data_IF_378200949060
#
_entry.id   IF_378200949060
#
_cell.length_a   1.000
_cell.length_b   1.000
_cell.length_c   1.000
_cell.angle_alpha   90.00
_cell.angle_beta   90.00
_cell.angle_gamma   90.00
#
_symmetry.space_group_name_H-M   'P 1'
#
loop_
_entity.id
_entity.type
_entity.pdbx_description
1 polymer ?
#
# COMPACT_ATOMS: atom_id res chain seq x y z
N UNK A 1 -23.53 14.60 9.29
CA UNK A 1 -23.95 13.56 9.21
C UNK A 1 -23.07 13.24 7.79
N UNK A 2 -22.83 13.86 6.78
CA UNK A 2 -22.32 14.11 5.40
C UNK A 2 -20.48 13.58 5.70
N UNK A 3 -19.71 14.46 6.74
CA UNK A 3 -18.80 13.93 7.05
C UNK A 3 -18.45 12.52 7.61
N UNK A 4 -19.40 11.97 8.33
CA UNK A 4 -18.78 11.07 8.95
C UNK A 4 -19.35 9.75 8.31
N UNK A 5 -20.25 10.39 7.50
CA UNK A 5 -20.44 8.68 6.31
C UNK A 5 -19.00 9.09 5.16
N UNK A 6 -18.44 9.95 4.88
CA UNK A 6 -17.01 10.06 4.24
C UNK A 6 -15.97 9.54 4.68
N UNK A 7 -15.81 9.90 5.85
CA UNK A 7 -14.70 8.93 6.55
C UNK A 7 -15.21 7.09 7.12
N UNK A 8 -16.53 6.76 7.26
CA UNK A 8 -16.71 5.21 7.02
C UNK A 8 -16.20 4.80 5.50
N UNK A 9 -16.40 6.05 4.39
CA UNK A 9 -16.38 5.16 3.19
C UNK A 9 -14.85 4.77 2.42
N UNK A 10 -14.44 5.96 3.25
CA UNK A 10 -12.65 5.96 3.02
C UNK A 10 -12.32 4.87 4.12
N UNK A 11 -12.64 4.43 5.22
CA UNK A 11 -12.05 3.91 5.94
C UNK A 11 -12.58 1.92 5.07
N UNK A 12 -13.89 1.75 4.57
CA UNK A 12 -13.97 0.63 3.94
C UNK A 12 -13.13 0.31 2.67
N UNK A 13 -12.89 1.75 1.98
CA UNK A 13 -11.90 1.42 0.75
C UNK A 13 -10.38 0.84 1.65
N UNK A 14 -10.16 1.73 2.47
CA UNK A 14 -8.69 1.17 3.15
C UNK A 14 -8.57 -0.09 3.67
N UNK A 15 -9.87 -1.05 3.90
CA UNK A 15 -9.91 -2.48 4.15
C UNK A 15 -9.80 -3.21 3.28
N UNK A 16 -10.37 -2.66 2.06
CA UNK A 16 -10.36 -3.51 0.72
C UNK A 16 -9.05 -3.37 0.19
N UNK A 17 -8.41 -1.76 0.12
CA UNK A 17 -6.86 -2.41 -0.07
C UNK A 17 -5.90 -3.12 0.39
N UNK A 18 -6.27 -3.07 2.02
CA UNK A 18 -5.43 -3.67 3.04
C UNK A 18 -5.55 -5.22 2.99
N UNK A 19 -6.57 -6.18 2.81
CA UNK A 19 -6.86 -7.19 2.42
C UNK A 19 -6.30 -7.39 1.26
N UNK A 20 -6.37 -6.74 0.19
CA UNK A 20 -5.72 -7.08 -1.50
C UNK A 20 -4.36 -6.91 -1.07
N UNK A 21 -3.56 -6.24 -0.09
CA UNK A 21 -1.81 -6.23 0.18
C UNK A 21 -1.56 -6.77 0.67
N UNK A 22 -2.34 -8.48 1.48
CA UNK A 22 -1.88 -9.46 2.62
C UNK A 22 -2.04 -10.50 1.07
N UNK A 23 -3.49 -10.15 0.74
CA UNK A 23 -3.29 -10.97 -0.66
C UNK A 23 -2.33 -11.24 -1.83
N UNK A 24 -1.61 -9.51 -2.33
CA UNK A 24 -0.56 -9.58 -2.65
C UNK A 24 0.94 -9.98 -2.53
N UNK A 25 0.98 -10.00 -1.20
CA UNK A 25 1.70 -9.86 -0.62
C UNK A 25 2.22 -11.40 -0.75
N UNK A 26 1.53 -12.50 -0.18
CA UNK A 26 1.74 -13.61 -0.46
C UNK A 26 1.49 -14.18 -1.66
N UNK A 27 0.72 -13.87 -2.57
CA UNK A 27 1.13 -14.06 -3.79
C UNK A 27 2.47 -14.16 -4.31
N UNK A 28 2.98 -13.06 -3.89
CA UNK A 28 4.62 -12.45 -4.41
C UNK A 28 5.64 -13.34 -3.43
N UNK A 29 5.27 -13.83 -2.41
CA UNK A 29 5.96 -14.85 -1.55
C UNK A 29 6.05 -16.36 -2.21
N UNK A 30 4.88 -16.45 -2.86
CA UNK A 30 5.14 -17.80 -4.20
C UNK A 30 6.72 -18.05 -5.03
N UNK A 31 7.01 -16.70 -5.32
CA UNK A 31 8.30 -16.30 -6.56
C UNK A 31 9.82 -17.09 -5.26
N UNK A 32 9.69 -17.77 -4.07
CA UNK A 32 10.65 -18.06 -3.58
C UNK A 32 10.81 -19.80 -4.18
N UNK A 33 9.72 -20.34 -5.01
CA UNK A 33 9.25 -21.36 -5.78
C UNK A 33 9.07 -21.16 -7.66
N UNK A 34 9.95 -21.01 -8.10
CA UNK A 34 9.08 -20.14 -9.57
C UNK A 34 8.64 -21.56 -9.99
N UNK A 35 8.39 -23.08 -10.10
CA UNK A 35 7.40 -23.40 -10.21
C UNK A 35 5.96 -23.14 -9.58
N UNK A 36 6.11 -23.00 -8.31
CA UNK A 36 5.03 -22.39 -7.67
C UNK A 36 4.23 -20.96 -8.04
N UNK A 37 4.99 -19.83 -8.48
CA UNK A 37 5.20 -18.76 -8.98
C UNK A 37 4.44 -18.67 -10.09
N UNK A 38 5.25 -19.99 -11.21
CA UNK A 38 4.91 -19.49 -12.79
C UNK A 38 3.60 -20.42 -12.87
N UNK A 39 2.89 -21.20 -12.06
CA UNK A 39 1.56 -21.84 -11.76
C UNK A 39 0.11 -20.93 -11.32
N UNK A 40 0.45 -20.15 -10.36
CA UNK A 40 -0.37 -19.12 -9.85
C UNK A 40 0.00 -18.06 -10.56
N UNK A 41 0.54 -17.64 -11.53
CA UNK A 41 0.49 -16.28 -11.99
C UNK A 41 -0.23 -17.10 -13.59
N UNK A 42 -0.12 -17.77 -13.82
CA UNK A 42 -0.54 -18.42 -15.32
C UNK A 42 -1.96 -18.69 -14.96
N UNK A 43 -2.31 -19.21 -14.00
CA UNK A 43 -3.99 -18.75 -13.57
C UNK A 43 -4.50 -17.59 -13.55
N UNK A 44 -3.74 -16.92 -12.82
CA UNK A 44 -4.24 -15.54 -12.32
C UNK A 44 -4.72 -14.61 -13.72
N UNK A 45 -3.34 -14.52 -15.07
CA UNK A 45 -3.36 -13.98 -16.02
C UNK A 45 -4.84 -14.63 -16.90
N UNK A 46 -4.48 -15.94 -16.97
CA UNK A 46 -6.11 -16.45 -18.07
C UNK A 46 -7.17 -16.74 -17.54
N UNK A 47 -7.46 -17.04 -16.48
CA UNK A 47 -8.68 -16.46 -15.70
C UNK A 47 -9.47 -15.28 -15.60
N UNK A 48 -8.78 -14.08 -16.35
CA UNK A 48 -9.46 -12.65 -16.24
C UNK A 48 -9.41 -12.05 -15.14
N UNK A 49 -8.69 -12.86 -13.68
CA UNK A 49 -9.21 -12.67 -12.03
C UNK A 49 -8.09 -11.43 -12.32
N UNK A 50 -6.82 -11.59 -13.15
CA UNK A 50 -5.91 -9.86 -13.17
C UNK A 50 -7.20 -8.52 -12.90
N UNK A 51 -7.74 -8.36 -14.17
CA UNK A 51 -8.48 -7.52 -14.50
C UNK A 51 -9.99 -7.26 -13.38
N UNK A 52 -10.41 -8.19 -13.02
CA UNK A 52 -11.51 -7.90 -11.67
C UNK A 52 -10.58 -7.77 -10.74
N UNK A 53 -9.37 -7.49 -10.18
CA UNK A 53 -8.46 -7.47 -9.30
C UNK A 53 -7.91 -5.76 -9.43
N UNK A 54 -7.75 -5.63 -10.61
CA UNK A 54 -7.19 -4.19 -11.14
C UNK A 54 -8.32 -2.89 -11.23
N UNK A 55 -9.69 -3.87 -11.86
CA UNK A 55 -10.56 -2.72 -11.86
C UNK A 55 -11.50 -2.51 -9.97
N UNK A 56 -11.22 -3.46 -9.08
CA UNK A 56 -11.41 -3.50 -7.65
C UNK A 56 -10.55 -2.42 -7.00
N UNK A 57 -9.41 -2.05 -7.48
CA UNK A 57 -8.08 -2.00 -6.83
C UNK A 57 -8.54 -0.12 -7.28
N UNK A 58 -8.60 0.28 -8.63
CA UNK A 58 -8.39 1.43 -9.03
C UNK A 58 -9.74 1.64 -8.41
N UNK A 59 -10.79 1.63 -8.54
CA UNK A 59 -12.28 1.88 -7.66
C UNK A 59 -12.07 2.10 -6.27
N UNK A 60 -11.31 1.45 -5.74
CA UNK A 60 -10.81 1.79 -4.07
C UNK A 60 -9.82 2.63 -3.74
N UNK A 61 -8.29 2.94 -4.26
CA UNK A 61 -8.13 3.56 -4.26
C UNK A 61 -8.69 5.33 -4.75
N UNK A 62 -9.31 5.16 -6.19
CA UNK A 62 -9.86 6.23 -6.44
C UNK A 62 -11.18 6.82 -5.13
N UNK A 63 -11.73 6.09 -4.99
CA UNK A 63 -12.75 6.62 -3.70
C UNK A 63 -11.80 7.18 -2.57
N UNK A 64 -10.81 5.93 -2.18
CA UNK A 64 -9.66 6.25 -1.08
C UNK A 64 -9.45 7.90 -0.81
N UNK A 65 -8.89 8.49 -2.12
CA UNK A 65 -7.68 9.55 -2.36
C UNK A 65 -8.98 10.41 -2.58
N UNK A 66 -9.82 10.31 -3.07
CA UNK A 66 -11.11 11.11 -3.40
C UNK A 66 -11.71 11.95 -2.23
N UNK A 67 -12.08 11.15 -1.10
CA UNK A 67 -12.56 11.12 0.32
C UNK A 67 -11.30 11.62 1.03
N UNK A 68 -10.03 11.46 1.18
CA UNK A 68 -8.96 11.67 2.03
C UNK A 68 -8.81 13.17 1.12
N UNK A 69 -8.79 13.50 0.09
CA UNK A 69 -8.53 14.71 -0.19
C UNK A 69 -10.07 15.91 0.07
N UNK A 70 -11.03 15.55 -0.12
CA UNK A 70 -12.29 15.85 0.59
C UNK A 70 -12.46 16.62 2.01
N UNK A 71 -11.93 15.52 2.76
CA UNK A 71 -11.36 15.64 4.04
C UNK A 71 -10.30 16.61 4.78
N UNK A 72 -9.35 16.49 4.20
CA UNK A 72 -8.12 17.30 4.12
C UNK A 72 -8.62 18.62 3.74
N UNK A 73 -9.50 19.24 2.99
CA UNK A 73 -9.90 20.40 2.09
C UNK A 73 -10.96 20.69 3.36
N UNK A 74 -11.93 20.07 3.75
CA UNK A 74 -13.00 20.51 5.33
C UNK A 74 -12.13 20.83 6.34
N UNK A 75 -10.90 20.58 6.89
CA UNK A 75 -10.36 19.97 7.83
C UNK A 75 -9.11 21.70 7.84
N UNK A 76 -8.70 21.58 6.47
CA UNK A 76 -8.08 22.41 6.19
C UNK A 76 -8.72 24.14 6.31
N UNK A 77 -10.04 24.53 5.74
CA UNK A 77 -10.80 25.59 5.94
C UNK A 77 -11.16 25.72 7.66
N UNK A 78 -11.47 24.45 8.50
CA UNK A 78 -11.63 24.73 9.51
C UNK A 78 -10.55 25.04 11.03
N UNK A 79 -9.38 25.17 9.99
CA UNK A 79 -7.87 25.40 10.63
C UNK A 79 -7.56 26.60 10.87
N UNK A 80 -8.36 27.70 11.05
CA UNK A 80 -8.12 29.25 11.15
C UNK A 80 -6.74 29.95 11.82
N UNK A 81 -6.08 29.06 12.79
CA UNK A 81 -5.31 29.37 13.75
C UNK A 81 -4.27 27.98 14.14
N UNK A 82 -2.94 27.82 14.15
CA UNK A 82 -2.01 27.13 14.48
C UNK A 82 -2.36 26.40 15.61
N UNK A 83 -2.00 25.05 15.84
CA UNK A 83 -2.21 24.95 17.22
C UNK A 83 -0.82 25.38 18.16
N UNK A 84 -1.48 26.36 19.40
CA UNK A 84 -0.20 27.06 20.54
C UNK A 84 0.92 26.06 21.18
N UNK A 85 0.40 24.78 21.14
CA UNK A 85 1.25 23.58 21.76
C UNK A 85 1.17 22.63 20.98
N UNK A 86 2.61 21.90 20.52
CA UNK A 86 2.07 20.63 20.05
C UNK A 86 2.90 19.74 21.25
N UNK A 87 1.91 18.78 21.91
CA UNK A 87 2.63 17.99 22.79
C UNK A 87 3.50 16.58 22.38
N UNK A 88 3.49 16.87 20.83
CA UNK A 88 5.09 15.72 20.19
C UNK A 88 6.14 16.26 19.03
N UNK A 89 6.29 15.34 18.61
CA UNK A 89 7.38 15.84 17.22
C UNK A 89 6.49 16.18 16.17
N UNK A 90 6.34 17.68 15.67
CA UNK A 90 5.77 17.89 14.68
C UNK A 90 6.73 17.23 13.35
N UNK A 91 6.24 16.41 12.65
CA UNK A 91 6.26 16.44 11.17
C UNK A 91 6.01 17.61 10.15
N UNK A 92 6.18 18.10 9.57
CA UNK A 92 5.94 19.64 8.70
C UNK A 92 5.29 18.63 7.45
N UNK A 93 4.01 19.34 7.69
CA UNK A 93 3.04 19.04 7.01
C UNK A 93 3.02 18.94 5.25
N UNK A 94 4.18 19.82 4.91
CA UNK A 94 4.96 19.47 3.83
C UNK A 94 5.25 17.98 3.16
N UNK A 95 5.97 17.33 4.35
CA UNK A 95 6.72 15.78 4.40
C UNK A 95 5.65 15.27 4.33
N UNK A 96 4.64 15.50 4.94
CA UNK A 96 3.30 14.41 4.77
C UNK A 96 2.14 14.31 3.18
N UNK A 97 2.73 15.58 2.53
CA UNK A 97 1.80 15.22 1.42
C UNK A 97 2.82 15.36 0.50
N UNK A 98 4.18 15.39 0.75
CA UNK A 98 5.40 14.78 -0.36
C UNK A 98 5.07 13.11 -0.46
N UNK A 99 5.04 12.27 1.12
CA UNK A 99 5.01 11.08 1.18
C UNK A 99 3.86 10.66 0.34
N UNK A 100 2.71 10.96 0.99
CA UNK A 100 1.38 10.33 0.13
C UNK A 100 1.47 11.01 -1.55
N UNK A 101 1.95 11.89 -1.63
CA UNK A 101 2.16 12.03 -3.34
C UNK A 101 3.03 11.04 -4.02
N UNK A 102 4.20 10.58 -2.97
CA UNK A 102 5.39 9.75 -3.79
C UNK A 102 4.70 8.40 -3.59
N UNK A 103 3.91 8.09 -2.13
CA UNK A 103 2.89 6.66 -1.78
C UNK A 103 2.04 6.58 -3.62
N UNK A 104 1.15 7.56 -3.88
CA UNK A 104 0.26 7.50 -5.05
C UNK A 104 1.28 7.38 -6.88
N UNK A 105 1.98 8.19 -6.77
CA UNK A 105 3.20 8.06 -7.80
C UNK A 105 3.63 6.49 -7.46
N UNK A 106 4.12 5.69 -6.89
CA UNK A 106 4.78 4.31 -6.62
C UNK A 106 3.73 3.63 -7.02
N UNK A 107 2.44 3.60 -7.02
CA UNK A 107 1.77 2.99 -7.05
C UNK A 107 1.43 2.87 -8.05
N UNK A 108 0.87 4.02 -8.89
CA UNK A 108 1.16 4.03 -10.35
C UNK A 108 1.77 3.49 -11.19
N UNK A 109 3.35 3.92 -10.86
CA UNK A 109 4.62 3.55 -11.63
C UNK A 109 4.31 1.85 -11.81
N UNK A 110 4.36 1.12 -10.43
CA UNK A 110 4.27 -0.19 -10.10
C UNK A 110 3.02 -0.89 -10.83
N UNK A 111 1.92 -0.39 -10.81
CA UNK A 111 0.70 -1.05 -12.10
C UNK A 111 1.42 -1.05 -13.16
N UNK A 112 1.94 0.24 -13.47
CA UNK A 112 2.28 0.23 -15.35
C UNK A 112 2.97 -0.43 -15.26
N UNK A 113 4.20 -0.62 -14.78
CA UNK A 113 5.48 -1.12 -15.05
C UNK A 113 5.07 -2.85 -14.87
N UNK A 114 4.23 -3.52 -13.92
CA UNK A 114 3.71 -4.89 -13.90
C UNK A 114 2.76 -5.03 -15.12
N UNK A 115 2.36 -3.88 -15.53
CA UNK A 115 1.06 -4.74 -16.81
C UNK A 115 2.04 -4.42 -18.36
N UNK A 116 3.60 -3.99 -17.94
CA UNK A 116 3.48 -3.85 -19.38
C UNK A 116 5.00 -5.18 -19.51
N UNK A 117 4.90 -5.85 -18.03
CA UNK A 117 5.75 -7.44 -18.47
C UNK A 117 4.85 -7.94 -19.15
N UNK A 118 5.81 -9.22 -19.95
CA UNK A 118 5.70 -10.60 -20.38
C UNK A 118 5.01 -11.34 -19.61
N UNK A 119 3.50 -11.41 -19.36
CA UNK A 119 3.16 -12.27 -18.31
C UNK A 119 3.75 -13.98 -19.00
N UNK A 120 4.36 -14.36 -19.67
CA UNK A 120 4.58 -16.04 -20.33
C UNK A 120 6.22 -15.68 -19.68
N UNK A 121 6.88 -14.30 -19.07
CA UNK A 121 8.00 -14.68 -18.46
C UNK A 121 8.04 -13.63 -17.05
N UNK A 122 6.91 -13.78 -16.34
CA UNK A 122 6.74 -13.46 -15.22
C UNK A 122 8.16 -13.17 -13.97
N UNK A 123 8.52 -14.72 -13.95
CA UNK A 123 9.91 -14.14 -12.93
C UNK A 123 10.78 -13.82 -13.75
N UNK A 124 10.91 -13.72 -14.68
CA UNK A 124 12.23 -13.37 -15.47
C UNK A 124 12.46 -12.27 -15.47
N UNK A 125 10.78 -11.35 -16.06
CA UNK A 125 11.37 -9.82 -15.87
C UNK A 125 10.91 -9.24 -13.89
N UNK A 126 10.22 -10.12 -13.25
CA UNK A 126 10.84 -9.59 -11.66
C UNK A 126 12.17 -9.53 -11.08
N UNK A 127 12.78 -10.47 -11.89
CA UNK A 127 14.28 -10.91 -11.48
C UNK A 127 15.31 -9.88 -11.91
N UNK A 128 14.82 -9.47 -13.22
CA UNK A 128 15.93 -8.40 -13.78
C UNK A 128 15.45 -7.17 -13.45
N UNK A 129 14.36 -6.91 -13.33
CA UNK A 129 13.46 -5.64 -12.33
C UNK A 129 14.87 -5.69 -10.82
N UNK A 130 14.68 -6.47 -10.12
CA UNK A 130 15.17 -6.48 -8.99
C UNK A 130 16.85 -6.14 -9.12
N UNK A 131 17.56 -7.06 -10.10
CA UNK A 131 18.99 -6.62 -10.16
C UNK A 131 19.07 -5.16 -10.20
N UNK A 132 18.26 -4.51 -10.68
CA UNK A 132 19.16 -2.76 -10.94
C UNK A 132 18.88 -2.34 -9.02
N UNK A 133 19.99 -2.07 -8.85
CA UNK A 133 20.25 -1.24 -7.82
C UNK A 133 19.37 -0.19 -7.26
N UNK A 134 18.94 0.99 -8.60
CA UNK A 134 17.90 1.54 -8.41
C UNK A 134 16.45 1.50 -8.25
N UNK A 135 16.10 0.34 -9.00
CA UNK A 135 14.69 -0.34 -8.68
C UNK A 135 14.57 -0.83 -7.49
N UNK A 136 15.28 -1.49 -6.79
CA UNK A 136 15.65 -2.31 -5.52
C UNK A 136 15.46 -1.06 -4.83
N UNK A 137 15.91 0.11 -4.57
CA UNK A 137 16.31 1.59 -3.49
C UNK A 137 14.51 1.90 -3.86
N UNK A 138 13.95 2.49 -5.25
CA UNK A 138 12.63 2.69 -5.07
C UNK A 138 11.96 2.32 -4.35
N UNK A 139 11.69 0.48 -5.15
CA UNK A 139 10.36 -0.20 -3.94
C UNK A 139 10.70 -0.09 -3.01
N UNK A 140 12.10 -0.17 -1.78
CA UNK A 140 12.52 -0.44 -0.61
C UNK A 140 11.47 1.42 -0.06
N UNK A 141 12.00 2.05 -0.51
CA UNK A 141 11.20 3.76 -0.41
C UNK A 141 9.84 3.93 -0.61
N UNK A 142 9.54 3.01 -1.77
CA UNK A 142 7.71 3.19 -1.52
C UNK A 142 7.04 2.17 -0.32
N UNK A 143 7.79 0.92 0.00
CA UNK A 143 7.49 0.20 1.11
C UNK A 143 7.64 0.74 2.39
N UNK A 144 8.55 1.27 2.48
CA UNK A 144 8.97 2.81 3.87
C UNK A 144 7.76 3.41 3.94
N UNK A 145 7.49 3.84 2.50
CA UNK A 145 6.25 4.89 2.97
C UNK A 145 5.18 4.57 3.48
N UNK A 146 4.84 3.27 2.44
CA UNK A 146 3.21 2.28 2.32
C UNK A 146 3.53 2.02 4.17
N UNK A 147 4.66 1.79 4.84
CA UNK A 147 4.34 0.87 6.06
C UNK A 147 3.90 2.40 7.17
N UNK A 148 4.64 3.87 6.79
CA UNK A 148 4.30 4.80 7.83
C UNK A 148 2.64 4.95 7.38
N UNK A 149 2.47 5.39 6.29
CA UNK A 149 0.78 5.33 5.81
C UNK A 149 -0.01 4.49 6.52
N UNK A 150 0.29 3.15 6.65
CA UNK A 150 -0.48 1.89 6.93
C UNK A 150 -0.42 2.27 8.52
N UNK A 151 0.42 2.20 8.96
CA UNK A 151 0.61 2.81 10.79
C UNK A 151 -0.35 3.79 11.06
N UNK A 152 -0.16 4.59 10.34
CA UNK A 152 -0.86 5.86 11.02
C UNK A 152 -2.07 5.32 10.53
N UNK A 153 -2.65 4.77 9.23
CA UNK A 153 -3.91 4.47 8.87
C UNK A 153 -5.03 3.92 9.75
N UNK A 154 -4.54 2.02 9.64
CA UNK A 154 -4.97 1.54 10.15
C UNK A 154 -5.44 1.49 11.75
N UNK A 155 -5.36 2.05 12.86
CA UNK A 155 -5.56 2.31 13.77
C UNK A 155 -6.51 3.00 14.00
N UNK A 156 -6.82 4.27 13.11
CA UNK A 156 -8.29 4.97 12.87
C UNK A 156 -8.73 4.57 11.95
N UNK A 157 -8.93 3.53 10.83
CA UNK A 157 -9.49 2.83 10.69
C UNK A 157 -10.42 1.98 11.63
N UNK A 158 -9.62 0.84 12.38
CA UNK A 158 -10.52 0.25 13.50
C UNK A 158 -11.05 1.43 14.47
N UNK A 159 -11.03 2.15 14.76
CA UNK A 159 -12.04 3.34 15.43
C UNK A 159 -12.80 3.95 14.55
N UNK A 160 -12.86 4.13 13.21
CA UNK A 160 -14.12 4.65 12.52
C UNK A 160 -15.05 3.88 12.60
N UNK A 161 -14.55 1.89 12.60
CA UNK A 161 -15.52 1.17 12.03
C UNK A 161 -16.28 0.65 13.70
N UNK A 162 -15.50 0.99 14.46
CA UNK A 162 -16.73 0.73 15.85
C UNK A 162 -15.53 -0.35 16.47
N UNK A 163 -14.36 -1.02 16.42
CA UNK A 163 -14.00 -1.38 17.36
C UNK A 163 -12.72 -0.28 18.45
N UNK A 164 -13.42 -0.39 19.76
CA UNK A 164 -12.49 -0.47 20.83
C UNK A 164 -12.29 0.97 20.95
N UNK A 165 -12.17 1.25 22.71
CA UNK A 165 -11.94 2.54 23.32
C UNK A 165 -10.48 2.03 23.54
N UNK A 166 -9.84 0.65 23.16
CA UNK A 166 -8.05 0.10 23.36
C UNK A 166 -7.93 -0.41 22.12
N UNK A 167 -6.83 0.80 21.51
CA UNK A 167 -6.38 0.05 20.26
C UNK A 167 -4.98 -0.40 20.73
N UNK A 168 -4.38 -2.28 20.68
CA UNK A 168 -3.35 -2.56 20.57
C UNK A 168 -2.31 -1.94 19.51
N UNK A 169 -1.68 -0.69 20.10
CA UNK A 169 -1.20 -0.42 19.11
C UNK A 169 0.35 -1.92 18.90
N UNK A 170 0.49 -2.33 19.65
CA UNK A 170 1.87 -3.59 19.20
C UNK A 170 1.35 -4.40 18.09
N UNK A 171 -0.10 -4.56 18.54
CA UNK A 171 -0.45 -5.94 17.03
C UNK A 171 -0.83 -5.24 15.63
N UNK A 172 -0.74 -4.36 15.44
CA UNK A 172 -0.72 -2.85 14.40
C UNK A 172 0.49 -3.24 13.93
N UNK A 173 1.58 -2.42 14.82
CA UNK A 173 3.10 -2.87 14.06
C UNK A 173 3.44 -4.13 13.98
N UNK A 174 3.01 -5.10 14.45
CA UNK A 174 3.53 -7.24 14.37
C UNK A 174 2.63 -6.82 13.23
N UNK A 175 1.54 -6.51 12.90
CA UNK A 175 0.85 -6.71 11.29
C UNK A 175 1.28 -6.14 9.92
N UNK A 176 1.88 -4.22 10.48
CA UNK A 176 2.11 -3.99 9.14
C UNK A 176 3.53 -4.26 9.06
N UNK A 177 4.59 -4.73 9.96
CA UNK A 177 5.95 -5.19 10.23
C UNK A 177 5.90 -6.26 9.29
N UNK A 178 5.13 -7.63 9.62
CA UNK A 178 4.84 -8.37 8.63
C UNK A 178 4.47 -8.25 7.59
N UNK A 179 3.81 -7.72 7.30
CA UNK A 179 3.35 -7.76 5.71
C UNK A 179 4.02 -6.94 5.05
N UNK A 180 4.94 -5.73 5.42
CA UNK A 180 6.05 -5.30 5.01
C UNK A 180 7.23 -5.83 4.56
N UNK A 181 7.58 -6.39 5.84
CA UNK A 181 8.33 -7.46 5.06
C UNK A 181 8.66 -8.35 4.34
N UNK A 182 7.28 -9.00 4.16
CA UNK A 182 6.81 -10.00 3.36
C UNK A 182 6.87 -9.87 1.80
N UNK A 183 6.77 -8.06 1.39
CA UNK A 183 7.07 -7.61 0.69
C UNK A 183 8.39 -7.40 0.25
N UNK A 184 8.90 -6.98 1.06
CA UNK A 184 10.49 -6.71 1.10
C UNK A 184 11.69 -7.42 0.84
N UNK A 185 11.23 -8.96 1.40
CA UNK A 185 11.61 -10.69 1.45
C UNK A 185 12.28 -10.79 -0.28
N UNK A 186 11.57 -10.17 -0.88
CA UNK A 186 11.54 -10.74 -2.59
C UNK A 186 12.51 -10.00 -3.16
N UNK A 187 12.55 -8.65 -3.39
CA UNK A 187 13.33 -7.97 -3.74
C UNK A 187 14.50 -7.89 -3.26
N UNK A 188 14.89 -8.43 -1.76
CA UNK A 188 16.18 -8.35 -1.33
C UNK A 188 16.64 -9.66 -1.40
N UNK A 189 15.88 -11.35 -1.74
CA UNK A 189 16.40 -12.39 -2.03
C UNK A 189 16.77 -12.11 -3.46
N UNK A 190 16.45 -11.61 -4.31
CA UNK A 190 16.33 -11.43 -5.76
C UNK A 190 18.00 -10.97 -5.56
N UNK A 191 18.09 -9.41 -5.54
CA UNK A 191 18.92 -8.82 -5.17
C UNK A 191 20.41 -9.18 -4.75
N UNK A 192 20.26 -10.11 -3.59
CA UNK A 192 21.35 -10.44 -2.50
C UNK A 192 21.44 -11.80 -2.78
N UNK A 193 20.97 -13.05 -3.39
CA UNK A 193 20.70 -14.13 -3.55
C UNK A 193 20.93 -14.78 -5.07
N UNK A 194 20.24 -14.59 -5.76
CA UNK A 194 19.61 -14.89 -7.24
C UNK A 194 21.15 -14.52 -7.66
N UNK A 195 21.59 -15.18 -8.82
CA UNK A 195 22.89 -14.92 -9.54
C UNK A 195 22.47 -13.87 -10.90
#
# INVERSE_FOLDING_TARGET
MVLQLKKRTMALAGVIMTGYLIFHMLSNLSFLSESSFNQLYAFYHSSGLRWLVLALMVIAIGIHVKIAIQIRTVNAKARRIDYARHDKFKIPALFVTLSIIFLLSFIVIHIVQTLLFDSAQLYSELSQLFKSEFMLLFYLAGLFVLTMHLQHSLANVLQTLGKTSVIHHALVWGGVLSLTGGFALIPLYIYFVMP
#
